data_IF_047849392286
#
_entry.id   IF_047849392286
#
_cell.length_a   1.000
_cell.length_b   1.000
_cell.length_c   1.000
_cell.angle_alpha   90.00
_cell.angle_beta   90.00
_cell.angle_gamma   90.00
#
_symmetry.space_group_name_H-M   'P 1'
#
loop_
_entity.id
_entity.type
_entity.pdbx_description
1 polymer ?
#
# COMPACT_ATOMS: atom_id res chain seq x y z
N UNK A 1 -21.49 -3.14 -4.34
CA UNK A 1 -20.41 -2.87 -3.24
C UNK A 1 -19.32 -2.06 -4.34
N UNK A 2 -18.74 -3.04 -5.16
CA UNK A 2 -17.36 -2.15 -5.61
C UNK A 2 -18.18 -0.84 -6.81
N UNK A 3 -19.05 -0.88 -7.16
CA UNK A 3 -19.56 0.15 -8.09
C UNK A 3 -19.94 1.22 -7.37
N UNK A 4 -20.23 1.83 -5.92
CA UNK A 4 -19.86 2.57 -5.18
C UNK A 4 -18.57 3.53 -4.79
N UNK A 5 -17.74 2.68 -5.57
CA UNK A 5 -16.66 3.87 -5.19
C UNK A 5 -16.22 4.82 -5.21
N UNK A 6 -15.77 5.98 -4.77
CA UNK A 6 -16.31 7.56 -4.88
C UNK A 6 -15.77 7.84 -6.08
N UNK A 7 -14.80 7.75 -7.05
CA UNK A 7 -13.89 8.61 -7.82
C UNK A 7 -14.15 7.71 -9.10
N UNK A 8 -14.26 6.29 -8.82
CA UNK A 8 -14.50 5.06 -10.01
C UNK A 8 -15.88 4.04 -9.93
N UNK A 9 -16.61 4.66 -9.37
CA UNK A 9 -17.65 3.85 -9.12
C UNK A 9 -18.93 4.08 -10.18
N UNK A 10 -19.71 3.68 -10.90
CA UNK A 10 -20.72 4.08 -11.45
C UNK A 10 -22.04 4.49 -10.75
N UNK A 11 -21.93 4.21 -8.82
CA UNK A 11 -23.13 4.56 -8.45
C UNK A 11 -22.24 5.43 -7.58
N UNK A 12 -20.78 5.84 -7.65
CA UNK A 12 -20.00 6.71 -6.88
C UNK A 12 -20.70 8.40 -6.95
N UNK A 13 -20.52 9.35 -5.97
CA UNK A 13 -20.99 10.44 -5.95
C UNK A 13 -20.02 11.16 -7.15
N UNK A 14 -18.93 10.81 -7.40
CA UNK A 14 -18.11 11.61 -8.60
C UNK A 14 -18.28 10.75 -9.95
N UNK A 15 -19.07 9.62 -9.84
CA UNK A 15 -18.64 8.70 -10.64
C UNK A 15 -19.70 9.31 -12.30
N UNK A 16 -20.80 10.26 -12.35
CA UNK A 16 -21.33 10.64 -13.39
C UNK A 16 -20.19 11.55 -13.59
N UNK A 17 -19.72 12.44 -13.47
CA UNK A 17 -19.06 13.46 -13.65
C UNK A 17 -17.75 13.00 -14.76
N UNK A 18 -17.25 12.15 -13.90
CA UNK A 18 -16.00 11.23 -14.58
C UNK A 18 -16.16 10.50 -15.55
N UNK A 19 -17.88 10.18 -16.26
CA UNK A 19 -17.83 9.78 -17.46
C UNK A 19 -18.19 7.96 -16.86
N UNK A 20 -17.90 7.51 -15.69
CA UNK A 20 -17.94 6.35 -15.87
C UNK A 20 -19.42 5.39 -15.76
N UNK A 21 -19.33 4.78 -16.78
CA UNK A 21 -19.87 3.70 -17.21
C UNK A 21 -20.02 2.09 -16.92
N UNK A 22 -21.21 1.41 -16.72
CA UNK A 22 -21.68 -0.28 -16.06
C UNK A 22 -20.24 -1.04 -16.49
N UNK A 23 -19.40 -0.55 -17.71
CA UNK A 23 -18.55 -1.24 -18.81
C UNK A 23 -17.12 -0.54 -18.28
N UNK A 24 -16.60 0.83 -17.84
CA UNK A 24 -15.68 1.19 -17.12
C UNK A 24 -15.35 1.07 -16.17
N UNK A 25 -16.25 0.61 -15.18
CA UNK A 25 -15.96 0.54 -13.61
C UNK A 25 -15.00 -0.33 -13.26
N UNK A 26 -14.32 0.18 -11.80
CA UNK A 26 -13.68 -0.65 -10.82
C UNK A 26 -14.40 -2.26 -10.67
N UNK A 27 -15.72 -1.87 -10.56
CA UNK A 27 -16.54 -3.39 -10.77
C UNK A 27 -15.92 -4.33 -11.93
N UNK A 28 -16.28 -3.39 -13.20
CA UNK A 28 -16.07 -3.97 -14.01
C UNK A 28 -14.12 -4.68 -14.52
N UNK A 29 -13.51 -3.92 -14.02
CA UNK A 29 -12.11 -3.77 -13.89
C UNK A 29 -11.48 -5.48 -13.24
N UNK A 30 -12.16 -5.21 -11.85
CA UNK A 30 -12.14 -6.35 -10.85
C UNK A 30 -12.56 -7.58 -11.52
N UNK A 31 -14.22 -7.71 -12.10
CA UNK A 31 -14.56 -8.99 -12.21
C UNK A 31 -14.53 -9.31 -13.72
N UNK A 32 -14.13 -8.41 -14.60
CA UNK A 32 -14.33 -8.89 -15.84
C UNK A 32 -15.92 -9.22 -16.89
N UNK A 33 -16.33 -9.12 -16.43
CA UNK A 33 -17.96 -9.06 -16.52
C UNK A 33 -19.02 -8.40 -15.87
N UNK A 34 -19.78 -9.08 -15.71
CA UNK A 34 -21.54 -8.33 -14.82
C UNK A 34 -21.67 -9.35 -13.48
N UNK A 35 -21.04 -10.39 -13.57
CA UNK A 35 -21.53 -11.29 -12.80
C UNK A 35 -20.00 -11.52 -12.16
N UNK A 36 -19.79 -12.41 -10.82
CA UNK A 36 -18.68 -13.20 -10.55
C UNK A 36 -18.71 -14.51 -11.22
N UNK A 37 -17.56 -14.40 -11.99
CA UNK A 37 -17.32 -16.19 -13.04
C UNK A 37 -15.90 -16.38 -13.00
N UNK A 38 -15.84 -17.77 -13.66
CA UNK A 38 -14.18 -17.92 -14.06
C UNK A 38 -13.17 -17.05 -14.72
N UNK A 39 -13.73 -15.67 -15.59
CA UNK A 39 -13.17 -14.55 -15.97
C UNK A 39 -12.55 -14.18 -14.71
N UNK A 40 -13.57 -13.59 -13.65
CA UNK A 40 -13.19 -12.77 -12.20
C UNK A 40 -12.27 -13.81 -11.83
N UNK A 41 -12.25 -14.85 -11.47
CA UNK A 41 -11.60 -16.03 -10.74
C UNK A 41 -9.68 -15.80 -11.44
N UNK A 42 -9.64 -15.89 -12.31
CA UNK A 42 -8.36 -15.47 -12.98
C UNK A 42 -7.31 -14.27 -12.99
N UNK A 43 -8.58 -13.61 -12.78
CA UNK A 43 -8.06 -11.96 -13.38
C UNK A 43 -7.72 -11.46 -11.42
N UNK A 44 -8.77 -12.49 -10.35
CA UNK A 44 -7.87 -12.27 -9.13
C UNK A 44 -6.82 -12.73 -8.72
N UNK A 45 -6.72 -13.48 -9.31
CA UNK A 45 -5.60 -14.86 -9.23
C UNK A 45 -4.56 -14.11 -10.00
N UNK A 46 -4.23 -13.50 -10.48
CA UNK A 46 -3.17 -12.27 -11.49
C UNK A 46 -2.83 -11.42 -10.08
N UNK A 47 -4.23 -10.34 -9.94
CA UNK A 47 -4.21 -9.52 -9.10
C UNK A 47 -3.40 -9.38 -7.86
N UNK A 48 -3.50 -11.12 -7.56
CA UNK A 48 -3.37 -11.28 -5.94
C UNK A 48 -1.86 -12.32 -5.99
N UNK A 49 -1.90 -13.11 -6.91
CA UNK A 49 -0.63 -13.83 -6.90
C UNK A 49 0.40 -12.52 -7.37
N UNK A 50 0.58 -11.71 -8.38
CA UNK A 50 1.84 -10.30 -9.03
C UNK A 50 1.47 -9.39 -8.38
N UNK A 51 0.48 -8.84 -8.55
CA UNK A 51 0.09 -7.02 -8.69
C UNK A 51 0.58 -6.60 -7.00
N UNK A 52 -0.61 -6.96 -6.27
CA UNK A 52 -0.65 -7.03 -4.61
C UNK A 52 1.24 -6.89 -3.92
N UNK A 53 1.41 -8.50 -4.61
CA UNK A 53 3.15 -8.56 -3.58
C UNK A 53 4.19 -8.08 -4.14
N UNK A 54 4.06 -7.30 -5.98
CA UNK A 54 4.88 -6.51 -6.45
C UNK A 54 4.81 -5.17 -5.91
N UNK A 55 3.88 -5.14 -5.58
CA UNK A 55 3.46 -3.54 -5.20
C UNK A 55 4.06 -3.37 -3.90
N UNK A 56 3.54 -4.64 -2.70
CA UNK A 56 4.15 -4.38 -1.23
C UNK A 56 5.27 -4.38 -1.60
N UNK A 57 6.16 -5.41 -2.28
CA UNK A 57 7.85 -5.65 -2.38
C UNK A 57 8.32 -3.99 -2.89
N UNK A 58 7.43 -3.46 -3.69
CA UNK A 58 8.30 -2.07 -3.97
C UNK A 58 8.08 -0.83 -3.23
N UNK A 59 7.07 -0.78 -2.24
CA UNK A 59 6.64 -0.31 -0.96
C UNK A 59 7.40 -0.58 0.06
N UNK A 60 7.57 -2.11 0.36
CA UNK A 60 8.63 -2.41 1.09
C UNK A 60 10.32 -1.58 0.97
N UNK A 61 10.82 -2.10 0.07
CA UNK A 61 12.01 -1.84 -0.74
C UNK A 61 12.46 -0.35 -0.23
N UNK A 62 11.01 0.71 -0.98
CA UNK A 62 11.27 2.18 -0.52
C UNK A 62 11.66 2.61 0.89
N UNK A 63 10.45 2.04 1.91
CA UNK A 63 10.21 1.79 3.15
C UNK A 63 11.78 1.83 3.76
N UNK A 64 12.30 0.60 2.95
CA UNK A 64 13.77 0.27 3.99
C UNK A 64 14.93 0.78 3.40
N UNK A 65 14.78 1.04 2.17
CA UNK A 65 15.67 2.28 1.73
C UNK A 65 15.62 3.75 2.36
N UNK A 66 14.41 4.30 2.48
CA UNK A 66 14.10 5.48 3.12
C UNK A 66 14.73 5.37 5.06
N UNK A 67 14.29 4.21 5.88
CA UNK A 67 14.72 4.16 6.96
C UNK A 67 16.38 3.95 7.16
N UNK A 68 16.92 3.40 6.34
CA UNK A 68 18.40 3.40 5.78
C UNK A 68 19.10 5.10 5.49
N UNK A 69 18.30 5.97 5.11
CA UNK A 69 18.76 6.85 3.95
C UNK A 69 18.62 7.81 5.46
N UNK A 70 17.34 7.94 6.47
CA UNK A 70 16.96 9.23 7.26
C UNK A 70 17.01 8.73 8.61
N UNK A 71 18.25 7.90 9.01
CA UNK A 71 18.72 8.12 9.94
C UNK A 71 18.86 6.81 10.85
N UNK A 72 18.46 6.00 10.19
CA UNK A 72 18.34 4.57 10.81
C UNK A 72 17.14 3.73 11.45
N UNK A 73 16.83 3.19 11.93
CA UNK A 73 16.00 2.65 13.35
C UNK A 73 15.61 3.35 14.71
N UNK A 74 15.06 4.19 14.63
CA UNK A 74 14.87 4.57 16.18
C UNK A 74 15.12 3.98 17.19
N UNK A 75 15.93 3.71 17.81
CA UNK A 75 16.00 2.79 18.84
C UNK A 75 15.63 3.39 20.46
N UNK A 76 15.73 3.47 21.44
CA UNK A 76 15.82 3.63 22.85
C UNK A 76 17.09 4.07 22.91
N UNK A 77 16.55 5.47 23.38
CA UNK A 77 18.00 6.12 24.02
C UNK A 77 18.75 5.48 24.80
N UNK A 78 20.36 5.58 24.73
CA UNK A 78 21.34 4.81 25.19
C UNK A 78 21.37 4.52 26.07
N UNK A 79 20.58 3.61 27.12
CA UNK A 79 21.37 3.43 28.64
C UNK A 79 22.54 3.33 28.44
N UNK A 80 23.19 4.21 28.82
CA UNK A 80 24.58 4.35 29.58
C UNK A 80 24.94 3.82 30.96
N UNK A 81 25.22 2.80 30.81
CA UNK A 81 25.41 2.44 32.50
C UNK A 81 26.81 2.92 33.07
N UNK A 82 26.03 3.85 34.07
CA UNK A 82 27.42 4.54 34.78
C UNK A 82 28.78 4.11 34.99
N UNK A 83 29.17 2.71 34.64
CA UNK A 83 30.40 2.28 34.81
C UNK A 83 31.03 2.66 32.96
N UNK A 84 30.38 3.24 32.47
CA UNK A 84 31.03 3.77 30.83
C UNK A 84 30.96 5.18 30.89
N UNK A 85 30.50 5.83 31.85
CA UNK A 85 30.94 7.11 32.25
C UNK A 85 32.08 7.69 32.57
N UNK A 86 33.43 7.80 31.52
CA UNK A 86 34.48 8.32 32.02
C UNK A 86 34.45 9.14 32.76
N UNK A 87 34.79 9.28 34.22
CA UNK A 87 35.41 10.66 34.41
C UNK A 87 36.02 11.82 33.52
N UNK A 88 35.48 12.92 33.26
CA UNK A 88 36.09 14.22 32.73
C UNK A 88 37.03 14.67 34.23
N UNK A 89 38.32 14.09 33.54
CA UNK A 89 39.98 15.15 34.42
C UNK A 89 39.46 16.31 34.37
N UNK A 90 38.75 17.60 34.77
CA UNK A 90 38.70 18.38 34.99
C UNK A 90 40.23 18.80 34.96
N UNK A 91 41.55 19.82 34.52
CA UNK A 91 42.23 20.11 34.61
C UNK A 91 41.77 22.25 34.56
#
# INVERSE_FOLDING_TARGET
>A
MAKATPLLGTEGPLGPQLGMTPYNDVRFALLGGSIVDSNALLRAYIWHCIAIPTILLILLVVHFWRVRKDGGISGPAPVQLESEIKAERKI
#
